data_IF_973498238221
#
_entry.id   IF_973498238221
#
_cell.length_a   1.000
_cell.length_b   1.000
_cell.length_c   1.000
_cell.angle_alpha   90.00
_cell.angle_beta   90.00
_cell.angle_gamma   90.00
#
_symmetry.space_group_name_H-M   'P 1'
#
loop_
_entity.id
_entity.type
_entity.pdbx_description
1 polymer ?
#
# COMPACT_ATOMS: atom_id res chain seq x y z
N UNK A 1 15.47 22.09 1.14
CA UNK A 1 14.50 20.64 1.29
C UNK A 1 15.35 19.59 0.92
N UNK A 2 15.50 19.51 -0.41
CA UNK A 2 15.55 17.73 -0.85
C UNK A 2 16.30 17.07 -0.18
N UNK A 3 17.88 17.69 0.61
CA UNK A 3 18.49 16.72 1.50
C UNK A 3 17.82 16.37 3.03
N UNK A 4 17.34 17.08 3.62
CA UNK A 4 15.99 16.65 4.29
C UNK A 4 15.38 15.65 4.62
N UNK A 5 14.11 16.00 3.16
CA UNK A 5 13.77 14.32 2.98
C UNK A 5 14.17 13.56 2.67
N UNK A 6 15.46 13.59 2.62
CA UNK A 6 16.28 12.42 1.72
C UNK A 6 16.27 11.64 3.56
N UNK A 7 17.25 12.48 4.44
CA UNK A 7 17.15 11.94 5.69
C UNK A 7 15.69 11.50 6.63
N UNK A 8 14.19 12.09 6.55
CA UNK A 8 13.28 12.12 7.08
C UNK A 8 12.88 10.52 6.18
N UNK A 9 13.17 10.07 4.74
CA UNK A 9 12.88 8.94 4.69
C UNK A 9 13.20 7.17 5.26
N UNK A 10 14.36 7.29 5.70
CA UNK A 10 15.21 6.23 6.49
C UNK A 10 14.75 6.36 7.77
N UNK A 11 14.68 7.53 8.78
CA UNK A 11 14.19 7.52 9.27
C UNK A 11 12.63 7.26 9.71
N UNK A 12 11.60 7.70 9.01
CA UNK A 12 10.42 7.11 9.07
C UNK A 12 10.04 5.30 8.66
N UNK A 13 11.14 4.95 7.70
CA UNK A 13 10.82 3.75 8.10
C UNK A 13 11.50 2.82 9.09
N UNK A 14 12.78 3.89 9.72
CA UNK A 14 13.24 2.84 11.62
C UNK A 14 12.08 3.48 11.96
N UNK A 15 11.64 4.24 12.11
CA UNK A 15 10.60 4.94 13.49
C UNK A 15 9.25 3.54 13.04
N UNK A 16 8.99 3.18 12.01
CA UNK A 16 7.85 2.68 11.39
C UNK A 16 8.36 0.62 12.04
N UNK A 17 9.78 0.52 11.64
CA UNK A 17 10.04 -0.72 12.38
C UNK A 17 10.32 -0.59 13.81
N UNK A 18 10.39 0.33 14.88
CA UNK A 18 10.57 0.23 16.31
C UNK A 18 9.07 0.22 16.53
N UNK A 19 8.22 1.44 16.16
CA UNK A 19 7.33 1.63 16.99
C UNK A 19 6.01 1.04 16.60
N UNK A 20 5.92 0.38 15.07
CA UNK A 20 4.43 0.16 14.20
C UNK A 20 3.44 1.07 14.35
N UNK A 21 2.25 0.38 14.10
CA UNK A 21 1.22 1.32 14.12
C UNK A 21 0.58 1.57 15.49
N UNK A 22 -0.04 2.57 15.98
CA UNK A 22 -0.89 2.86 16.93
C UNK A 22 -1.96 2.15 17.03
N UNK A 23 -2.50 1.53 18.36
CA UNK A 23 -3.81 1.13 17.58
C UNK A 23 -4.74 2.28 18.71
N UNK A 24 -5.15 3.20 18.11
CA UNK A 24 -5.92 4.31 18.25
C UNK A 24 -6.53 4.79 17.47
N UNK A 25 -7.70 5.91 17.56
CA UNK A 25 -9.09 6.42 16.78
C UNK A 25 -8.40 7.52 16.69
N UNK A 26 -7.29 7.65 17.24
CA UNK A 26 -6.82 9.24 17.12
C UNK A 26 -5.54 9.12 15.61
N UNK A 27 -4.78 7.94 15.39
CA UNK A 27 -4.48 7.70 14.52
C UNK A 27 -5.02 8.43 12.93
N UNK A 28 -3.70 9.10 12.33
CA UNK A 28 -4.23 10.12 11.33
C UNK A 28 -5.14 9.28 10.13
N UNK A 29 -4.66 7.85 9.74
CA UNK A 29 -5.57 7.37 9.19
C UNK A 29 -7.12 6.85 9.57
N UNK A 30 -7.24 6.46 10.78
CA UNK A 30 -8.41 6.33 11.39
C UNK A 30 -9.19 7.54 11.47
N UNK A 31 -8.60 8.91 11.58
CA UNK A 31 -9.37 10.31 11.52
C UNK A 31 -9.76 10.21 9.96
N UNK A 32 -9.18 9.82 9.01
CA UNK A 32 -9.78 10.47 7.58
C UNK A 32 -10.67 9.19 7.32
N UNK A 33 -10.64 7.95 7.48
CA UNK A 33 -11.49 6.47 7.59
C UNK A 33 -12.64 7.12 8.74
N UNK A 34 -12.54 7.87 9.65
CA UNK A 34 -13.98 8.33 10.77
C UNK A 34 -14.76 9.49 9.70
N UNK A 35 -13.42 10.44 9.33
CA UNK A 35 -14.03 11.76 8.75
C UNK A 35 -14.97 11.00 7.10
N UNK A 36 -14.90 10.34 6.61
CA UNK A 36 -15.07 9.52 5.30
C UNK A 36 -16.35 8.19 5.44
N UNK A 37 -16.32 7.98 6.62
CA UNK A 37 -17.75 7.51 7.70
C UNK A 37 -18.81 8.17 7.61
N UNK A 38 -18.25 9.32 7.66
CA UNK A 38 -19.72 10.72 7.84
C UNK A 38 -20.29 10.94 6.65
N UNK A 39 -19.41 11.38 5.76
CA UNK A 39 -19.76 11.55 4.41
C UNK A 39 -20.40 10.78 3.54
N UNK A 40 -19.54 9.38 3.22
CA UNK A 40 -19.05 8.91 2.32
C UNK A 40 -20.84 7.84 2.53
N UNK A 41 -21.65 8.27 2.90
CA UNK A 41 -23.19 7.37 3.05
C UNK A 41 -23.91 7.62 1.83
N UNK A 42 -24.23 5.87 1.11
CA UNK A 42 -24.98 6.43 0.06
C UNK A 42 -25.89 6.99 0.21
N UNK A 43 -26.93 6.56 1.41
CA UNK A 43 -28.12 7.06 2.06
C UNK A 43 -28.25 8.07 1.82
N UNK A 44 -27.32 9.17 2.56
CA UNK A 44 -27.40 10.47 2.68
C UNK A 44 -27.53 11.12 1.90
N UNK A 45 -27.38 10.92 0.86
CA UNK A 45 -27.33 11.78 -0.85
C UNK A 45 -28.29 11.20 -1.93
N UNK A 46 -28.99 11.88 -2.37
CA UNK A 46 -30.17 12.14 -3.20
C UNK A 46 -29.48 10.86 -4.47
N UNK A 47 -29.66 9.82 -4.89
CA UNK A 47 -29.03 9.52 -6.10
C UNK A 47 -28.48 9.81 -7.30
N UNK A 48 -29.24 11.24 -8.17
CA UNK A 48 -28.72 11.91 -8.64
C UNK A 48 -27.45 12.62 -8.63
N UNK A 49 -27.32 12.75 -7.16
CA UNK A 49 -26.17 14.06 -6.58
C UNK A 49 -24.52 13.03 -5.82
N UNK A 50 -24.72 11.69 -5.96
CA UNK A 50 -23.74 10.99 -5.21
C UNK A 50 -22.50 10.93 -6.47
N UNK A 51 -22.43 11.11 -7.53
CA UNK A 51 -21.59 11.35 -8.29
C UNK A 51 -20.54 12.63 -7.86
N UNK A 52 -21.66 13.91 -7.77
CA UNK A 52 -20.54 15.55 -7.64
C UNK A 52 -20.25 15.13 -6.28
N UNK A 53 -21.29 14.96 -5.31
CA UNK A 53 -20.92 14.78 -3.76
C UNK A 53 -19.63 13.41 -3.41
N UNK A 54 -19.21 12.81 -4.44
CA UNK A 54 -18.06 11.95 -4.58
C UNK A 54 -17.15 12.58 -4.73
N UNK A 55 -16.99 13.41 -5.90
CA UNK A 55 -16.17 14.19 -6.35
C UNK A 55 -15.17 15.53 -5.39
N UNK A 56 -16.54 16.35 -5.19
CA UNK A 56 -16.48 17.56 -4.41
C UNK A 56 -15.78 16.93 -2.93
N UNK A 57 -16.14 16.16 -2.11
CA UNK A 57 -15.55 15.29 -1.10
C UNK A 57 -14.62 14.60 -1.05
N UNK A 58 -14.04 14.35 -2.10
CA UNK A 58 -12.87 13.76 -2.28
C UNK A 58 -11.60 14.96 -2.37
N UNK A 59 -11.66 15.72 -2.92
CA UNK A 59 -11.15 17.13 -2.89
C UNK A 59 -10.96 17.69 -1.70
N UNK A 60 -12.33 17.80 -0.91
CA UNK A 60 -12.22 18.59 0.41
C UNK A 60 -11.85 17.20 1.39
N UNK A 61 -11.71 16.50 1.12
CA UNK A 61 -11.15 15.49 2.00
C UNK A 61 -10.08 15.38 1.82
N UNK A 62 -9.09 15.51 0.53
CA UNK A 62 -8.01 15.74 0.21
C UNK A 62 -7.52 16.82 0.84
N UNK A 63 -7.86 18.43 0.61
CA UNK A 63 -7.33 19.00 1.39
C UNK A 63 -7.21 19.44 2.80
N UNK A 64 -8.14 18.74 3.19
CA UNK A 64 -8.09 18.89 4.61
C UNK A 64 -7.26 18.36 5.41
N UNK A 65 -6.78 17.00 4.91
CA UNK A 65 -5.94 15.93 5.52
C UNK A 65 -4.30 15.73 4.83
N UNK A 66 -4.06 16.77 3.95
CA UNK A 66 -2.73 16.83 3.51
C UNK A 66 -2.41 18.43 3.91
N UNK A 67 -3.26 19.29 4.34
CA UNK A 67 -3.12 20.60 4.77
C UNK A 67 -1.92 20.68 6.10
N UNK A 68 -1.86 19.69 6.87
CA UNK A 68 -1.60 19.68 8.13
C UNK A 68 0.12 19.05 7.80
N UNK A 69 0.58 18.25 6.93
CA UNK A 69 1.51 18.00 6.22
C UNK A 69 2.13 19.26 4.89
N UNK A 70 1.60 20.12 4.32
CA UNK A 70 1.80 20.96 3.42
C UNK A 70 2.20 21.69 4.53
N UNK A 71 1.67 22.45 5.69
CA UNK A 71 2.21 23.11 6.58
C UNK A 71 3.47 23.34 7.53
N UNK A 72 3.54 21.70 7.38
CA UNK A 72 4.78 21.42 7.92
C UNK A 72 6.01 21.20 7.21
N UNK A 73 5.64 20.81 6.16
CA UNK A 73 6.75 21.11 4.90
C UNK A 73 7.26 22.60 4.49
N UNK A 74 6.36 23.69 4.65
CA UNK A 74 6.32 24.83 4.40
C UNK A 74 6.96 25.77 5.49
N UNK A 75 6.35 25.70 6.43
CA UNK A 75 6.48 26.56 7.47
C UNK A 75 7.40 25.98 9.00
N UNK A 76 7.37 24.76 8.83
CA UNK A 76 8.94 24.04 10.09
C UNK A 76 10.14 24.59 9.35
N UNK A 77 10.97 24.76 11.03
CA UNK A 77 12.37 25.08 10.21
C UNK A 77 13.06 23.75 10.09
N UNK A 78 13.90 23.64 9.59
CA UNK A 78 14.54 22.58 9.13
C UNK A 78 15.15 21.53 10.34
N UNK A 79 15.40 21.58 11.28
CA UNK A 79 15.45 20.89 12.66
C UNK A 79 14.43 20.37 13.05
N UNK A 80 13.33 21.22 13.10
CA UNK A 80 11.83 20.59 13.33
C UNK A 80 11.24 19.54 12.87
N UNK A 81 11.24 19.83 11.37
CA UNK A 81 11.10 19.11 10.25
C UNK A 81 11.75 17.75 10.64
N UNK A 82 12.89 17.96 10.36
CA UNK A 82 14.32 16.31 11.04
C UNK A 82 13.81 15.75 11.79
N UNK A 83 12.75 16.05 12.90
CA UNK A 83 12.33 15.38 14.53
C UNK A 83 11.12 15.04 13.82
N UNK A 84 10.04 15.66 13.35
CA UNK A 84 8.96 15.80 12.78
C UNK A 84 8.30 14.65 11.65
N UNK A 85 9.17 15.46 10.79
CA UNK A 85 8.93 14.76 9.29
C UNK A 85 9.28 13.30 9.27
N UNK A 86 9.37 12.47 10.13
CA UNK A 86 9.89 10.88 9.89
C UNK A 86 8.55 10.20 10.53
N UNK A 87 7.57 11.06 11.51
CA UNK A 87 6.53 10.71 12.00
C UNK A 87 5.44 11.01 11.16
N UNK A 88 5.15 12.13 10.66
CA UNK A 88 4.37 12.59 9.48
C UNK A 88 4.47 11.19 8.63
N UNK A 89 5.75 11.52 7.67
CA UNK A 89 5.69 10.23 6.72
C UNK A 89 5.59 8.89 7.21
N UNK A 90 5.47 8.32 8.31
CA UNK A 90 5.34 7.39 9.12
C UNK A 90 3.88 6.80 9.05
N UNK A 91 2.59 7.96 9.18
CA UNK A 91 1.41 7.33 9.18
C UNK A 91 0.80 7.39 7.87
N UNK A 92 2.01 7.44 6.94
CA UNK A 92 1.25 7.32 5.32
C UNK A 92 1.60 6.05 5.14
N UNK A 93 2.83 5.33 6.02
CA UNK A 93 3.26 3.74 5.53
C UNK A 93 2.23 3.04 6.31
N UNK A 94 2.79 1.45 6.33
CA UNK A 94 2.57 0.34 7.35
C UNK A 94 3.37 -0.91 6.97
N UNK A 95 4.78 -0.56 6.86
CA UNK A 95 5.59 -1.36 6.13
C UNK A 95 5.80 -2.83 7.36
N UNK A 96 5.78 -2.64 8.47
CA UNK A 96 6.08 -3.25 9.65
C UNK A 96 4.55 -4.21 9.89
N UNK A 97 3.44 -3.11 10.21
CA UNK A 97 2.48 -3.51 10.34
C UNK A 97 1.93 -4.64 8.94
N UNK A 98 2.26 -4.84 8.06
CA UNK A 98 1.95 -5.60 7.12
C UNK A 98 2.64 -6.92 6.78
N UNK A 99 4.29 -6.91 7.63
CA UNK A 99 5.46 -7.95 7.67
C UNK A 99 4.16 -8.44 9.32
N UNK A 100 4.42 -7.85 9.88
CA UNK A 100 3.36 -8.76 11.17
C UNK A 100 2.24 -9.34 11.31
N UNK A 101 1.12 -8.97 9.80
CA UNK A 101 -0.19 -9.48 10.12
C UNK A 101 -0.05 -10.25 9.20
N UNK A 102 0.76 -10.62 8.50
CA UNK A 102 1.24 -11.68 7.20
C UNK A 102 1.90 -12.82 8.07
N UNK A 103 2.36 -12.32 9.51
CA UNK A 103 3.23 -13.35 9.83
C UNK A 103 2.69 -13.81 10.65
N UNK A 104 1.38 -13.42 11.75
CA UNK A 104 0.60 -13.86 12.69
C UNK A 104 -0.67 -14.65 11.86
N UNK A 105 -0.66 -14.41 10.71
CA UNK A 105 -1.78 -15.51 10.08
C UNK A 105 -0.62 -17.11 9.56
N UNK A 106 0.14 -16.54 9.45
CA UNK A 106 1.41 -17.85 9.04
C UNK A 106 1.08 -18.92 10.44
N UNK A 107 1.69 -17.75 11.57
CA UNK A 107 1.37 -18.74 12.54
C UNK A 107 0.49 -18.89 13.43
N UNK A 108 -0.49 -18.33 13.19
CA UNK A 108 -2.29 -19.18 13.47
C UNK A 108 -2.47 -20.04 13.25
N UNK A 109 -2.33 -20.00 11.35
CA UNK A 109 -2.62 -21.08 10.76
C UNK A 109 -1.91 -22.53 10.99
N UNK A 110 -0.74 -22.66 11.28
CA UNK A 110 -0.18 -23.30 12.06
C UNK A 110 -0.54 -24.07 13.19
N UNK A 111 -1.36 -23.40 14.60
CA UNK A 111 -2.00 -23.89 15.12
C UNK A 111 -2.92 -24.16 15.40
N UNK A 112 -3.76 -23.50 14.56
CA UNK A 112 -5.49 -24.01 14.54
C UNK A 112 -5.77 -22.68 13.45
N UNK A 113 -6.49 -23.98 12.27
CA UNK A 113 -7.58 -22.50 11.48
C UNK A 113 -8.45 -21.72 11.75
N UNK A 114 -9.12 -21.97 12.63
CA UNK A 114 -10.16 -20.95 13.21
C UNK A 114 -9.47 -19.99 13.80
N UNK A 115 -8.23 -19.75 14.55
CA UNK A 115 -7.34 -18.98 14.80
C UNK A 115 -6.72 -17.87 13.95
N UNK A 116 -6.30 -18.95 12.58
CA UNK A 116 -5.73 -18.38 10.94
C UNK A 116 -7.39 -17.65 10.33
N UNK A 117 -8.27 -17.98 10.50
CA UNK A 117 -9.55 -17.71 9.98
C UNK A 117 -9.58 -16.26 10.40
N UNK A 118 -9.89 -15.99 11.40
CA UNK A 118 -9.87 -15.07 12.48
C UNK A 118 -8.63 -13.69 12.33
N UNK A 119 -7.41 -14.16 12.05
CA UNK A 119 -6.43 -13.47 12.37
C UNK A 119 -6.40 -12.86 10.83
N UNK A 120 -6.88 -13.67 9.94
CA UNK A 120 -6.86 -13.06 8.39
C UNK A 120 -7.71 -12.24 8.00
N UNK A 121 -8.82 -12.16 8.75
CA UNK A 121 -10.13 -11.63 8.84
C UNK A 121 -9.65 -9.84 8.80
N UNK A 122 -8.85 -9.43 9.76
CA UNK A 122 -8.16 -8.58 9.99
C UNK A 122 -7.86 -7.77 8.92
N UNK A 123 -7.48 -8.71 8.18
CA UNK A 123 -6.51 -8.11 6.75
C UNK A 123 -7.46 -8.03 5.46
N UNK A 124 -8.51 -8.88 5.55
CA UNK A 124 -9.71 -9.02 4.48
C UNK A 124 -10.90 -8.54 4.25
N UNK A 125 -11.74 -7.83 3.85
CA UNK A 125 -13.47 -7.84 3.87
C UNK A 125 -14.08 -8.83 3.44
N UNK A 126 -13.34 -10.01 3.29
CA UNK A 126 -13.88 -10.86 2.38
C UNK A 126 -14.46 -12.04 3.91
N UNK A 127 -15.61 -12.74 3.41
CA UNK A 127 -16.12 -13.53 4.53
C UNK A 127 -14.54 -14.75 4.59
N UNK A 128 -14.58 -15.04 5.81
CA UNK A 128 -13.12 -15.77 6.27
C UNK A 128 -13.47 -17.27 6.96
N UNK A 129 -14.81 -17.49 7.00
CA UNK A 129 -15.49 -18.63 8.60
C UNK A 129 -15.04 -19.87 7.15
N UNK A 130 -15.51 -19.95 6.00
CA UNK A 130 -14.96 -21.41 4.86
C UNK A 130 -13.90 -21.40 4.21
N UNK A 131 -12.98 -20.77 4.57
CA UNK A 131 -11.63 -20.74 4.11
C UNK A 131 -10.74 -22.09 4.48
N UNK A 132 -9.60 -22.45 3.56
CA UNK A 132 -9.04 -23.59 4.05
C UNK A 132 -7.91 -23.07 4.19
N UNK A 133 -6.65 -23.82 5.12
CA UNK A 133 -5.95 -23.54 5.40
C UNK A 133 -4.97 -22.41 4.06
N UNK A 134 -4.93 -23.12 2.94
CA UNK A 134 -3.74 -22.40 1.69
C UNK A 134 -4.91 -21.48 1.24
N UNK A 135 -6.41 -21.14 1.69
CA UNK A 135 -7.15 -20.05 1.26
C UNK A 135 -6.99 -18.98 2.21
N UNK A 136 -6.66 -19.15 3.40
CA UNK A 136 -6.01 -18.46 4.37
C UNK A 136 -5.16 -17.62 4.29
N UNK A 137 -4.03 -18.51 4.13
CA UNK A 137 -2.54 -17.99 3.26
C UNK A 137 -2.47 -16.98 2.70
N UNK A 138 -3.22 -17.47 1.77
CA UNK A 138 -3.91 -16.84 0.50
C UNK A 138 -4.23 -15.10 0.53
N UNK A 139 -5.07 -15.29 1.25
CA UNK A 139 -5.75 -13.77 1.74
C UNK A 139 -4.82 -13.08 2.19
N UNK A 140 -3.86 -13.80 3.44
CA UNK A 140 -2.62 -12.87 3.82
C UNK A 140 -1.62 -12.32 2.60
N UNK A 141 -1.42 -13.50 1.74
CA UNK A 141 -0.24 -12.65 1.11
C UNK A 141 -0.57 -12.26 -0.21
N UNK A 142 -1.83 -12.73 -0.89
CA UNK A 142 -2.46 -11.61 -1.57
C UNK A 142 -2.58 -10.55 -0.90
N UNK A 143 -2.99 -9.61 0.15
CA UNK A 143 -3.28 -8.79 1.05
C UNK A 143 -1.71 -7.79 0.85
N UNK A 144 -1.03 -8.58 1.24
CA UNK A 144 0.57 -8.16 1.25
C UNK A 144 1.13 -7.76 0.06
N UNK A 145 0.82 -8.48 -0.96
CA UNK A 145 1.15 -7.98 -2.21
C UNK A 145 0.49 -6.71 -2.23
N UNK A 146 -0.21 -6.90 -2.37
CA UNK A 146 -1.19 -5.84 -2.86
C UNK A 146 -0.47 -4.33 -1.82
N UNK A 147 -0.70 -4.62 -0.89
CA UNK A 147 0.16 -3.29 0.06
C UNK A 147 1.07 -2.73 -0.25
N UNK A 148 1.63 -3.69 -0.58
CA UNK A 148 3.12 -3.72 -1.14
C UNK A 148 3.83 -2.06 -1.95
N UNK A 149 2.27 -2.00 -2.98
CA UNK A 149 2.16 -1.03 -3.74
C UNK A 149 1.50 0.26 -2.92
N UNK A 150 0.31 -0.33 -2.22
CA UNK A 150 -1.00 0.97 -1.82
C UNK A 150 0.08 1.86 -0.38
N UNK A 151 0.83 0.90 0.31
CA UNK A 151 0.69 0.87 1.43
C UNK A 151 2.32 1.46 2.04
N UNK A 152 3.39 1.13 0.84
CA UNK A 152 4.83 1.72 0.62
C UNK A 152 5.18 2.16 -0.21
N UNK A 153 5.02 1.39 -1.56
CA UNK A 153 5.94 2.03 -2.96
C UNK A 153 5.23 3.45 -3.51
N UNK A 154 4.24 3.31 -3.20
CA UNK A 154 3.37 4.84 -3.51
C UNK A 154 3.42 5.74 -2.34
N UNK A 155 3.02 5.80 -1.30
CA UNK A 155 3.26 6.75 -0.41
C UNK A 155 5.34 7.38 -0.66
N UNK A 156 6.32 6.58 -0.72
CA UNK A 156 7.34 6.64 -0.59
C UNK A 156 7.58 7.16 -2.20
N UNK A 157 6.84 6.93 -3.65
CA UNK A 157 7.05 7.59 -4.72
C UNK A 157 6.40 9.23 -4.55
N UNK A 158 5.39 9.33 -3.81
CA UNK A 158 4.60 10.63 -3.57
C UNK A 158 5.46 11.62 -2.31
N UNK A 159 6.17 11.18 -1.83
CA UNK A 159 6.95 11.54 -1.04
C UNK A 159 8.00 12.22 -2.01
N UNK A 160 8.93 11.26 -2.63
CA UNK A 160 10.11 11.89 -3.03
C UNK A 160 9.78 13.29 -4.20
N UNK A 161 8.35 13.14 -4.81
CA UNK A 161 7.80 13.67 -5.67
C UNK A 161 7.16 15.49 -5.22
N UNK A 162 6.76 15.27 -3.59
CA UNK A 162 5.85 16.06 -3.39
C UNK A 162 6.17 16.33 -2.43
N UNK A 163 7.03 15.69 -1.19
CA UNK A 163 7.33 15.84 0.23
C UNK A 163 6.53 15.09 1.02
N UNK A 164 6.19 15.56 2.00
CA UNK A 164 5.05 15.07 3.37
C UNK A 164 3.94 15.27 2.90
N UNK A 165 3.73 16.57 2.13
CA UNK A 165 2.16 16.49 1.63
C UNK A 165 1.69 15.70 0.14
N UNK A 166 3.13 15.37 -0.45
CA UNK A 166 2.52 14.36 -1.41
C UNK A 166 1.87 12.57 -1.01
N UNK A 167 2.90 12.29 0.14
CA UNK A 167 2.46 11.44 0.83
C UNK A 167 1.22 11.15 1.09
N UNK A 168 1.27 12.30 2.39
CA UNK A 168 -0.42 12.56 2.68
C UNK A 168 -1.59 12.43 1.73
N UNK A 169 -1.68 13.24 0.44
CA UNK A 169 -2.48 13.35 -0.27
C UNK A 169 -2.94 11.74 -1.32
N UNK A 170 -1.60 11.30 -1.63
CA UNK A 170 -1.99 9.55 -2.10
C UNK A 170 -2.68 8.88 -0.87
N UNK A 171 -2.26 8.98 0.60
CA UNK A 171 -3.17 8.06 1.71
C UNK A 171 -4.56 8.42 1.70
N UNK A 172 -5.11 9.60 1.64
CA UNK A 172 -6.31 9.92 1.83
C UNK A 172 -6.87 9.15 0.48
N UNK A 173 -6.22 9.54 -0.75
CA UNK A 173 -6.85 9.43 -1.76
C UNK A 173 -7.14 7.43 -1.48
N UNK A 174 -6.00 6.62 -1.36
CA UNK A 174 -6.22 5.57 -1.59
C UNK A 174 -7.04 4.61 -0.20
N UNK A 175 -7.45 5.79 1.29
CA UNK A 175 -8.06 5.48 2.10
C UNK A 175 -9.81 5.46 1.98
N UNK A 176 -9.68 6.51 1.14
CA UNK A 176 -11.31 7.29 0.47
C UNK A 176 -11.28 5.57 -0.52
N UNK A 177 -10.48 5.09 -1.29
CA UNK A 177 -11.18 4.14 -2.26
C UNK A 177 -11.12 2.69 -1.61
N UNK A 178 -10.42 2.48 -0.67
CA UNK A 178 -10.82 1.63 0.77
C UNK A 178 -12.07 1.08 1.27
N UNK A 179 -12.60 2.38 1.33
CA UNK A 179 -13.74 2.55 1.92
C UNK A 179 -14.92 2.81 1.06
N UNK A 180 -14.90 3.40 -0.07
CA UNK A 180 -15.89 3.70 -0.93
C UNK A 180 -15.89 2.92 -2.23
N UNK A 181 -14.62 2.30 -2.95
CA UNK A 181 -14.28 1.48 -4.00
C UNK A 181 -15.19 0.07 -4.10
N UNK A 182 -16.21 0.25 -3.47
CA UNK A 182 -17.05 -1.64 -3.24
C UNK A 182 -17.89 -0.71 -4.62
N UNK A 183 -18.12 -2.04 -5.32
CA UNK A 183 -19.43 -2.25 -6.06
C UNK A 183 -20.83 -2.59 -5.57
N UNK A 184 -21.15 -1.70 -5.02
CA UNK A 184 -22.08 -2.29 -4.18
C UNK A 184 -22.98 -0.42 -3.83
N UNK A 185 -23.78 -0.21 -2.63
CA UNK A 185 -24.64 0.79 -3.08
C UNK A 185 -23.47 2.22 -3.28
N UNK A 186 -22.29 1.80 -3.22
CA UNK A 186 -21.22 2.72 -2.74
C UNK A 186 -20.64 3.19 -4.09
N UNK A 187 -21.27 2.52 -5.29
CA UNK A 187 -20.43 2.64 -6.50
C UNK A 187 -20.96 3.88 -7.14
N UNK A 188 -21.85 4.89 -6.94
CA UNK A 188 -22.21 6.01 -7.54
C UNK A 188 -20.90 6.99 -7.09
N UNK A 189 -20.47 6.74 -5.05
CA UNK A 189 -20.59 8.20 -4.82
C UNK A 189 -18.96 7.59 -4.59
N UNK A 190 -18.39 6.76 -4.52
CA UNK A 190 -17.18 5.98 -4.55
C UNK A 190 -16.19 6.18 -5.86
N UNK A 191 -17.15 6.17 -7.01
CA UNK A 191 -16.46 6.16 -8.39
C UNK A 191 -15.33 6.80 -8.73
N UNK A 192 -15.29 8.07 -7.81
CA UNK A 192 -13.80 8.92 -8.61
C UNK A 192 -12.78 8.68 -7.48
N UNK A 193 -13.22 7.84 -6.43
CA UNK A 193 -11.88 7.33 -5.31
C UNK A 193 -11.51 6.58 -6.16
N UNK A 194 -12.36 5.72 -6.52
CA UNK A 194 -12.05 4.18 -7.29
C UNK A 194 -11.12 4.56 -8.44
N UNK A 195 -11.36 5.58 -8.99
CA UNK A 195 -10.63 5.94 -10.58
C UNK A 195 -9.10 6.60 -9.91
N UNK A 196 -9.49 7.32 -9.28
CA UNK A 196 -7.56 8.37 -8.72
C UNK A 196 -7.26 7.44 -7.95
N UNK A 197 -7.42 6.40 -7.03
CA UNK A 197 -6.84 5.48 -6.92
C UNK A 197 -5.80 4.47 -7.71
N UNK A 198 -6.98 3.96 -8.83
CA UNK A 198 -6.41 3.41 -10.24
C UNK A 198 -5.18 4.17 -10.62
N UNK A 199 -5.34 5.85 -10.93
CA UNK A 199 -4.42 6.53 -11.64
C UNK A 199 -3.48 6.24 -11.17
N UNK A 200 -3.20 6.98 -9.64
CA UNK A 200 -2.54 7.16 -8.65
C UNK A 200 -1.10 6.31 -8.58
N UNK A 201 -1.87 5.13 -8.20
CA UNK A 201 -1.14 3.51 -7.83
C UNK A 201 -0.33 3.19 -9.49
N UNK A 202 -0.80 4.00 -10.58
CA UNK A 202 -0.83 3.53 -11.98
C UNK A 202 1.06 3.07 -11.83
N UNK A 203 1.75 4.48 -12.20
CA UNK A 203 3.27 4.48 -11.63
C UNK A 203 4.28 3.38 -10.61
N UNK A 204 3.49 3.53 -9.40
CA UNK A 204 4.15 3.13 -8.48
C UNK A 204 3.94 1.59 -8.49
N UNK A 205 2.79 1.08 -8.92
CA UNK A 205 2.59 -0.53 -9.17
C UNK A 205 3.80 -1.20 -10.30
N UNK A 206 3.94 -0.65 -11.53
CA UNK A 206 5.29 -0.69 -12.25
C UNK A 206 5.95 -0.97 -11.83
N UNK A 207 6.50 0.54 -11.49
CA UNK A 207 8.36 0.18 -10.55
C UNK A 207 7.97 -0.98 -10.10
N UNK A 208 7.10 -1.04 -8.69
CA UNK A 208 6.87 -2.36 -7.90
C UNK A 208 7.07 -3.52 -8.84
N UNK A 209 6.28 -3.89 -10.02
CA UNK A 209 6.66 -4.77 -10.64
C UNK A 209 8.09 -5.30 -11.48
N UNK A 210 8.49 -4.36 -11.46
CA UNK A 210 10.24 -3.93 -12.56
C UNK A 210 11.13 -4.44 -11.01
N UNK A 211 10.70 -3.87 -9.87
CA UNK A 211 11.60 -4.21 -8.77
C UNK A 211 11.36 -5.53 -7.87
N UNK A 212 10.31 -6.17 -8.11
CA UNK A 212 10.24 -7.70 -8.02
C UNK A 212 10.75 -8.99 -8.85
N UNK A 213 10.50 -8.33 -10.23
CA UNK A 213 11.50 -8.96 -11.42
C UNK A 213 12.53 -9.26 -11.32
N UNK A 214 13.66 -8.07 -10.82
CA UNK A 214 14.63 -7.71 -10.74
C UNK A 214 14.99 -8.68 -9.39
N UNK A 215 14.49 -8.93 -8.48
CA UNK A 215 14.34 -9.67 -7.31
C UNK A 215 14.94 -10.89 -7.66
N UNK A 216 13.45 -11.02 -8.42
CA UNK A 216 13.54 -12.89 -8.91
C UNK A 216 14.31 -13.11 -9.50
N UNK A 217 15.11 -12.06 -10.64
CA UNK A 217 15.93 -12.54 -11.90
C UNK A 217 17.26 -12.71 -11.06
N UNK A 218 17.88 -12.08 -9.84
CA UNK A 218 18.75 -12.22 -9.13
C UNK A 218 18.80 -13.50 -8.52
N UNK A 219 17.84 -14.29 -8.19
CA UNK A 219 17.59 -15.58 -7.83
C UNK A 219 17.31 -16.63 -8.71
N UNK A 220 17.79 -16.56 -10.36
CA UNK A 220 17.47 -17.14 -11.02
C UNK A 220 15.85 -17.67 -11.62
N UNK A 221 15.40 -16.54 -10.93
CA UNK A 221 13.53 -16.81 -11.13
C UNK A 221 12.97 -16.00 -11.98
N UNK A 222 13.51 -15.31 -12.99
CA UNK A 222 13.03 -14.23 -13.76
C UNK A 222 11.86 -15.04 -14.64
N UNK A 223 11.97 -15.82 -15.08
CA UNK A 223 11.20 -16.74 -15.71
C UNK A 223 9.81 -17.06 -15.56
N UNK A 224 9.06 -17.69 -14.44
CA UNK A 224 8.38 -18.23 -13.71
C UNK A 224 7.47 -16.82 -13.30
N UNK A 225 8.75 -15.85 -12.58
CA UNK A 225 8.27 -14.40 -12.28
C UNK A 225 7.14 -13.90 -13.31
N UNK A 226 8.19 -13.69 -14.20
CA UNK A 226 7.64 -13.06 -15.63
C UNK A 226 6.41 -13.72 -16.72
N UNK A 227 6.22 -14.76 -16.52
CA UNK A 227 4.82 -16.03 -17.04
C UNK A 227 4.03 -15.31 -16.40
N UNK A 228 3.69 -16.04 -15.33
CA UNK A 228 3.06 -15.26 -14.00
C UNK A 228 2.17 -13.97 -14.14
N UNK A 229 3.39 -12.75 -14.23
CA UNK A 229 3.02 -11.43 -14.58
C UNK A 229 2.42 -10.95 -15.97
N UNK A 230 2.85 -11.73 -17.00
CA UNK A 230 1.91 -11.89 -18.68
C UNK A 230 0.35 -12.76 -18.29
N UNK A 231 0.54 -13.86 -17.98
CA UNK A 231 -0.79 -14.90 -17.86
C UNK A 231 -2.00 -14.39 -16.73
N UNK A 232 -1.31 -13.65 -15.72
CA UNK A 232 -2.38 -13.28 -14.16
C UNK A 232 -2.88 -12.10 -14.16
N UNK A 233 -1.93 -11.10 -14.26
CA UNK A 233 -2.28 -9.41 -14.04
C UNK A 233 -3.30 -8.55 -14.15
N UNK A 234 -4.28 -9.71 -15.21
CA UNK A 234 -5.60 -9.11 -15.19
C UNK A 234 -6.47 -9.80 -14.48
N UNK A 235 -6.53 -10.78 -13.92
CA UNK A 235 -7.36 -11.55 -13.25
C UNK A 235 -8.13 -11.12 -11.90
N UNK A 236 -7.41 -9.80 -11.42
CA UNK A 236 -7.67 -9.08 -10.43
C UNK A 236 -8.63 -7.87 -11.17
N UNK A 237 -9.67 -7.53 -10.91
CA UNK A 237 -10.11 -6.43 -11.22
C UNK A 237 -9.24 -4.88 -10.67
N UNK A 238 -9.32 -4.11 -11.74
CA UNK A 238 -8.54 -2.64 -11.23
C UNK A 238 -7.03 -2.91 -12.43
N UNK A 239 -6.41 -1.97 -12.74
CA UNK A 239 -5.16 -2.16 -13.56
C UNK A 239 -3.14 -2.50 -12.82
N UNK A 240 -4.13 -2.31 -11.46
CA UNK A 240 -2.57 -1.97 -10.56
C UNK A 240 -2.44 -3.36 -9.56
N UNK A 241 -3.15 -3.71 -8.88
CA UNK A 241 -2.86 -4.84 -7.73
C UNK A 241 -2.25 -5.93 -8.36
N UNK A 242 -3.08 -6.04 -9.50
CA UNK A 242 -2.67 -7.55 -10.20
C UNK A 242 -1.08 -7.49 -10.63
N UNK A 243 -0.35 -7.00 -10.96
CA UNK A 243 0.83 -7.06 -11.02
C UNK A 243 1.78 -6.98 -10.18
N UNK A 244 1.69 -6.98 -8.74
CA UNK A 244 2.49 -7.48 -7.66
C UNK A 244 2.32 -8.62 -7.38
N UNK A 245 1.11 -8.72 -7.29
CA UNK A 245 0.17 -10.76 -6.90
C UNK A 245 0.91 -11.46 -7.74
N UNK A 246 1.05 -11.55 -8.98
CA UNK A 246 1.01 -12.18 -10.12
C UNK A 246 2.85 -12.17 -10.10
N UNK A 247 3.62 -11.64 -10.13
CA UNK A 247 5.32 -11.48 -10.15
C UNK A 247 5.63 -12.33 -8.65
N UNK A 248 4.92 -11.83 -7.18
CA UNK A 248 5.15 -12.63 -6.35
C UNK A 248 4.94 -13.89 -6.50
N UNK A 249 3.60 -14.46 -6.78
CA UNK A 249 3.29 -16.11 -6.90
C UNK A 249 3.61 -16.71 -8.01
N UNK A 250 4.36 -16.17 -9.12
CA UNK A 250 4.64 -16.83 -10.13
C UNK A 250 6.55 -17.19 -9.52
N UNK A 251 7.10 -15.68 -9.46
CA UNK A 251 8.57 -15.47 -8.34
C UNK A 251 8.81 -17.04 -7.11
N UNK A 252 8.00 -17.22 -6.20
CA UNK A 252 7.69 -17.81 -5.12
C UNK A 252 7.63 -19.14 -5.29
N UNK A 253 7.02 -19.52 -6.35
CA UNK A 253 6.39 -20.73 -6.74
C UNK A 253 4.97 -20.84 -6.17
N UNK A 254 4.26 -20.46 -5.65
CA UNK A 254 3.20 -20.65 -4.69
C UNK A 254 2.01 -20.42 -5.95
N UNK A 255 0.57 -20.21 -5.81
CA UNK A 255 -0.58 -19.90 -6.15
C UNK A 255 -1.04 -18.96 -5.35
N UNK A 256 -1.81 -17.95 -5.60
CA UNK A 256 -2.79 -17.19 -4.78
C UNK A 256 -4.15 -17.78 -5.46
N UNK A 257 -5.15 -18.17 -4.35
CA UNK A 257 -6.35 -18.27 -4.80
C UNK A 257 -7.52 -17.53 -4.29
N UNK A 258 -8.35 -16.85 -4.98
CA UNK A 258 -9.69 -16.16 -4.15
C UNK A 258 -10.82 -16.85 -4.64
N UNK A 259 -11.58 -17.96 -4.01
CA UNK A 259 -12.31 -19.10 -4.39
C UNK A 259 -13.23 -17.90 -5.06
N UNK A 260 -13.87 -18.57 -6.04
CA UNK A 260 -14.82 -18.12 -6.78
C UNK A 260 -14.65 -16.97 -7.90
N UNK A 261 -13.35 -16.34 -7.73
CA UNK A 261 -12.96 -15.31 -8.45
C UNK A 261 -11.70 -15.01 -9.58
N UNK A 262 -10.64 -15.80 -9.08
CA UNK A 262 -9.09 -16.13 -9.61
C UNK A 262 -8.66 -17.18 -9.05
N UNK A 263 -7.47 -17.21 -9.76
CA UNK A 263 -5.87 -18.03 -9.25
C UNK A 263 -5.30 -17.03 -10.30
N UNK A 264 -3.69 -17.22 -9.24
CA UNK A 264 -2.62 -16.78 -9.46
C UNK A 264 -1.35 -16.97 -9.52
N UNK A 265 -0.64 -17.21 -10.12
CA UNK A 265 0.51 -18.60 -9.87
C UNK A 265 0.40 -19.82 -10.52
N UNK A 266 1.36 -20.74 -9.83
CA UNK A 266 0.95 -22.17 -10.46
C UNK A 266 1.66 -22.90 -9.16
N UNK A 267 1.19 -23.47 -8.53
CA UNK A 267 0.87 -24.63 -7.01
C UNK A 267 2.69 -25.10 -6.62
N UNK A 268 3.52 -24.95 -7.29
CA UNK A 268 4.93 -25.52 -7.04
C UNK A 268 5.43 -25.81 -5.88
N UNK A 269 4.88 -24.95 -5.23
CA UNK A 269 5.09 -25.05 -3.37
C UNK A 269 3.75 -24.49 -2.96
N UNK A 270 3.55 -25.03 -1.62
CA UNK A 270 2.76 -24.40 -0.85
C UNK A 270 2.83 -23.09 -0.07
N UNK A 271 1.30 -22.24 0.13
CA UNK A 271 2.21 -21.19 0.65
C UNK A 271 2.63 -21.00 1.72
N UNK A 272 2.46 -22.07 3.05
CA UNK A 272 3.91 -22.34 3.91
C UNK A 272 5.18 -21.95 3.56
N UNK A 273 5.66 -22.99 2.44
CA UNK A 273 6.59 -22.98 2.21
C UNK A 273 7.18 -21.46 1.56
N UNK A 274 5.76 -21.09 0.60
CA UNK A 274 6.67 -19.82 -0.19
C UNK A 274 6.49 -18.83 0.20
N UNK A 275 5.74 -18.45 2.06
CA UNK A 275 5.70 -17.57 2.34
C UNK A 275 6.46 -16.71 2.97
N UNK A 276 7.53 -16.97 3.25
CA UNK A 276 8.56 -16.28 3.92
C UNK A 276 9.74 -15.45 2.90
N UNK A 277 9.40 -16.43 1.90
CA UNK A 277 10.52 -15.71 0.41
C UNK A 277 9.22 -14.40 -0.10
N UNK A 278 7.98 -14.08 -0.27
CA UNK A 278 7.05 -13.24 -0.43
C UNK A 278 7.33 -12.07 0.69
N UNK A 279 7.65 -12.34 1.80
CA UNK A 279 8.08 -11.28 2.75
C UNK A 279 9.02 -10.94 2.47
N UNK A 280 10.60 -11.34 2.37
CA UNK A 280 11.45 -11.47 2.04
C UNK A 280 11.77 -10.16 0.69
N UNK A 281 10.83 -10.80 -0.50
CA UNK A 281 10.88 -9.76 -1.90
C UNK A 281 9.84 -8.43 -1.66
N UNK A 282 8.64 -8.43 -0.73
CA UNK A 282 8.63 -7.23 0.48
C UNK A 282 9.61 -6.28 0.36
N UNK A 283 10.52 -6.73 1.34
CA UNK A 283 11.16 -6.42 2.31
C UNK A 283 12.37 -5.79 1.24
N UNK A 284 12.70 -6.68 0.52
CA UNK A 284 14.17 -6.29 -0.27
C UNK A 284 13.22 -4.97 -1.60
N UNK A 285 12.19 -5.48 -2.19
CA UNK A 285 11.73 -3.89 -2.82
C UNK A 285 11.70 -2.42 -2.20
N UNK A 286 10.96 -2.96 -0.83
CA UNK A 286 10.70 -1.86 -0.25
C UNK A 286 12.10 -0.80 0.26
N UNK A 287 13.24 -2.02 0.54
CA UNK A 287 14.73 -1.21 0.48
C UNK A 287 15.51 -0.46 -0.62
N UNK A 288 14.94 -1.54 -1.51
CA UNK A 288 16.21 -1.15 -2.69
C UNK A 288 14.90 0.24 -3.67
N UNK A 289 13.76 0.41 -2.85
CA UNK A 289 13.02 1.35 -3.66
C UNK A 289 13.19 2.76 -2.97
N UNK A 290 12.95 2.48 -1.56
CA UNK A 290 13.45 3.75 -0.60
C UNK A 290 14.98 4.39 -0.63
N UNK A 291 16.10 3.27 -1.02
CA UNK A 291 17.81 4.22 -1.05
C UNK A 291 17.93 4.48 -2.26
N UNK A 292 16.91 4.09 -3.77
CA UNK A 292 16.99 4.92 -4.91
C UNK A 292 16.19 5.95 -4.87
N UNK A 293 15.07 6.22 -3.91
CA UNK A 293 14.61 7.55 -4.06
C UNK A 293 15.32 8.34 -3.27
N UNK A 294 15.97 7.90 -1.84
CA UNK A 294 16.55 8.52 -1.50
C UNK A 294 18.03 9.19 -1.54
N UNK A 295 18.73 8.27 -2.58
CA UNK A 295 19.67 9.19 -3.72
C UNK A 295 19.03 9.80 -4.66
N UNK A 296 18.15 9.70 -5.25
CA UNK A 296 17.60 10.93 -5.87
C UNK A 296 17.36 12.09 -5.25
N UNK A 297 16.56 11.89 -3.96
CA UNK A 297 16.57 12.85 -3.11
C UNK A 297 18.10 13.42 -2.97
N UNK A 298 18.78 13.17 -2.68
CA UNK A 298 20.36 13.75 -2.53
C UNK A 298 21.01 14.17 -3.47
N UNK A 299 20.60 13.63 -4.94
CA UNK A 299 21.16 14.31 -6.17
C UNK A 299 20.71 15.52 -6.53
N UNK A 300 19.29 15.53 -6.33
CA UNK A 300 18.33 16.79 -6.98
C UNK A 300 19.00 18.01 -5.68
N UNK A 301 19.26 17.25 -4.24
CA UNK A 301 19.39 18.47 -3.44
C UNK A 301 20.85 19.08 -3.45
N UNK A 302 22.20 18.19 -4.18
CA UNK A 302 22.91 18.66 -4.49
C UNK A 302 22.73 19.72 -5.98
N UNK A 303 22.22 19.39 -6.48
CA UNK A 303 22.28 20.16 -8.07
C UNK A 303 21.62 21.49 -7.84
N UNK A 304 20.33 21.46 -6.87
CA UNK A 304 20.11 23.08 -6.52
C UNK A 304 21.32 23.72 -5.58
N UNK A 305 21.85 23.26 -4.50
CA UNK A 305 22.65 23.65 -4.08
C UNK A 305 24.06 24.51 -4.19
N UNK A 306 24.00 24.17 -5.92
CA UNK A 306 25.49 23.59 -7.14
C UNK A 306 24.96 25.00 -7.78
N UNK A 307 23.70 25.33 -7.98
CA UNK A 307 23.01 26.38 -9.18
C UNK A 307 22.41 27.22 -8.77
N UNK A 308 22.67 27.35 -6.97
CA UNK A 308 22.39 28.97 -6.37
C UNK A 308 20.76 29.31 -6.53
N UNK A 309 19.54 28.79 -6.48
CA UNK A 309 18.30 28.64 -6.77
C UNK A 309 17.96 28.13 -5.65
#
# INVERSE_FOLDING_TARGET
>A
MSVINALILPLSLLIDRMMGDPKTRFHPVALVGSFIGWWGRPAAWHPAVQRVAGVVMWFFTVAVFALPFFLADRYLPWFLLLVAGPFFLKFCLAWRSLEEHARAVGDAVSRDLGEGRREVSLMVSRETGELSDEQVLSAAYESLAENLVDSIISPIFYFGLFGLAGAAIFRAANTMDAMLGYRDDRERIGWFSARMDDLLNFIPARIAGVLLLMYFGARGRFSPAYEAYQRDRRKRPGINGGIPMAILAGGAGVQFEKPGRYRMGTPHRSLREGGPEIIAAVRAVTITFSLAVMMALIILGSVTIDTGI
#
